data_IF_726836873537
#
_entry.id   IF_726836873537
#
_cell.length_a   1.000
_cell.length_b   1.000
_cell.length_c   1.000
_cell.angle_alpha   90.00
_cell.angle_beta   90.00
_cell.angle_gamma   90.00
#
_symmetry.space_group_name_H-M   'P 1'
#
loop_
_entity.id
_entity.type
_entity.pdbx_description
1 polymer ?
#
# COMPACT_ATOMS: atom_id res chain seq x y z
N UNK A 1 -8.23 12.83 19.50
CA UNK A 1 -8.09 12.11 18.31
C UNK A 1 -8.10 10.60 18.27
N UNK A 2 -9.03 10.01 18.86
CA UNK A 2 -9.06 8.48 19.05
C UNK A 2 -10.76 8.29 19.09
N UNK A 3 -10.85 7.98 18.13
CA UNK A 3 -12.38 7.38 17.30
C UNK A 3 -12.79 7.32 16.35
N UNK A 4 -11.01 7.05 15.52
CA UNK A 4 -11.47 6.74 14.28
C UNK A 4 -11.04 5.23 14.37
N UNK A 5 -9.91 4.55 14.97
CA UNK A 5 -9.74 3.18 14.61
C UNK A 5 -10.43 2.24 15.65
N UNK A 6 -10.97 2.31 15.98
CA UNK A 6 -12.20 1.08 16.27
C UNK A 6 -13.72 0.80 15.64
N UNK A 7 -13.64 1.81 14.80
CA UNK A 7 -14.80 1.63 13.28
C UNK A 7 -14.20 0.38 12.63
N UNK A 8 -13.08 0.00 12.59
CA UNK A 8 -12.89 -1.45 11.11
C UNK A 8 -12.97 -2.31 12.07
N UNK A 9 -13.14 -2.81 13.50
CA UNK A 9 -12.68 -3.86 14.00
C UNK A 9 -14.12 -4.82 14.04
N UNK A 10 -15.45 -3.93 14.02
CA UNK A 10 -16.42 -4.42 14.69
C UNK A 10 -17.31 -5.14 13.02
N UNK A 11 -17.03 -5.10 12.41
CA UNK A 11 -17.92 -5.17 10.88
C UNK A 11 -17.50 -6.61 9.88
N UNK A 12 -16.70 -7.79 10.80
CA UNK A 12 -16.30 -9.22 10.16
C UNK A 12 -17.52 -9.90 11.11
N UNK A 13 -18.59 -10.12 11.87
CA UNK A 13 -19.78 -10.69 12.28
C UNK A 13 -20.89 -11.05 11.85
N UNK A 14 -20.83 -10.07 10.30
CA UNK A 14 -22.29 -10.24 9.47
C UNK A 14 -22.09 -10.30 8.39
N UNK A 15 -22.72 -11.47 7.27
CA UNK A 15 -22.25 -12.24 5.85
C UNK A 15 -21.23 -11.83 5.42
N UNK A 16 -20.30 -13.53 5.55
CA UNK A 16 -19.18 -13.93 4.48
C UNK A 16 -19.61 -13.43 3.47
N UNK A 17 -19.23 -12.80 2.32
CA UNK A 17 -19.37 -13.04 1.03
C UNK A 17 -18.04 -13.77 0.32
N UNK A 18 -18.20 -14.57 -0.43
CA UNK A 18 -17.59 -15.35 -1.22
C UNK A 18 -16.48 -14.85 -1.68
N UNK A 19 -15.93 -13.69 -2.31
CA UNK A 19 -15.28 -12.67 -2.11
C UNK A 19 -14.21 -12.15 -1.08
N UNK A 20 -14.96 -12.06 -0.32
CA UNK A 20 -14.30 -12.01 1.38
C UNK A 20 -12.81 -13.47 1.57
N UNK A 21 -13.49 -14.37 1.42
CA UNK A 21 -12.87 -15.36 1.83
C UNK A 21 -11.43 -15.29 1.03
N UNK A 22 -11.37 -15.52 -0.51
CA UNK A 22 -10.39 -15.19 -1.62
C UNK A 22 -9.66 -13.85 -1.10
N UNK A 23 -9.90 -13.06 -0.62
CA UNK A 23 -9.14 -11.81 -0.33
C UNK A 23 -8.57 -12.12 1.01
N UNK A 24 -9.18 -13.03 2.08
CA UNK A 24 -8.29 -13.28 3.31
C UNK A 24 -7.26 -14.13 2.79
N UNK A 25 -7.43 -15.49 1.91
CA UNK A 25 -6.41 -16.35 1.72
C UNK A 25 -5.72 -15.33 0.81
N UNK A 26 -5.60 -14.15 0.03
CA UNK A 26 -4.56 -13.81 -0.31
C UNK A 26 -3.68 -12.42 0.53
N UNK A 27 -4.53 -12.45 1.90
CA UNK A 27 -4.00 -11.56 2.77
C UNK A 27 -2.75 -12.75 3.88
N UNK A 28 -3.51 -13.83 4.43
CA UNK A 28 -2.72 -14.88 4.78
C UNK A 28 -1.04 -15.22 3.79
N UNK A 29 -1.44 -15.23 2.28
CA UNK A 29 -0.34 -15.19 1.52
C UNK A 29 0.45 -14.86 1.53
N UNK A 30 0.20 -13.01 1.75
CA UNK A 30 0.89 -11.84 1.68
C UNK A 30 1.98 -11.73 3.27
N UNK A 31 1.47 -12.14 4.14
CA UNK A 31 1.76 -12.62 5.70
C UNK A 31 2.77 -13.54 5.83
N UNK A 32 2.47 -14.64 5.02
CA UNK A 32 3.68 -15.80 5.26
C UNK A 32 4.65 -15.37 4.05
N UNK A 33 4.38 -14.48 2.94
CA UNK A 33 5.80 -14.27 2.27
C UNK A 33 6.14 -12.71 2.74
N UNK A 34 5.87 -11.65 3.49
CA UNK A 34 6.21 -11.14 4.45
C UNK A 34 7.48 -11.42 5.42
N UNK A 35 6.89 -12.56 6.41
CA UNK A 35 7.69 -13.40 7.36
C UNK A 35 9.13 -14.38 6.66
N UNK A 36 8.76 -14.62 5.15
CA UNK A 36 9.57 -15.11 4.98
C UNK A 36 11.12 -14.33 4.45
N UNK A 37 10.45 -13.18 3.54
CA UNK A 37 11.70 -12.04 3.72
C UNK A 37 11.89 -11.17 4.91
N UNK A 38 11.30 -10.80 5.62
CA UNK A 38 11.77 -10.90 7.33
C UNK A 38 13.02 -11.79 7.88
N UNK A 39 12.54 -12.98 7.55
CA UNK A 39 13.76 -13.87 7.88
C UNK A 39 14.95 -13.66 7.16
N UNK A 40 14.96 -13.15 6.13
CA UNK A 40 16.46 -13.40 5.22
C UNK A 40 17.07 -12.12 5.68
N UNK A 41 16.69 -11.49 6.48
CA UNK A 41 17.44 -9.96 7.34
C UNK A 41 18.11 -9.24 6.20
N UNK A 42 18.14 -9.62 5.21
CA UNK A 42 18.33 -8.12 3.94
C UNK A 42 17.74 -6.73 3.63
N UNK A 43 18.16 -6.15 4.65
CA UNK A 43 17.70 -4.65 3.95
C UNK A 43 17.22 -4.53 3.02
N UNK A 44 15.96 -3.58 2.95
CA UNK A 44 15.10 -3.48 1.51
C UNK A 44 16.03 -2.55 0.75
N UNK A 45 16.68 -3.01 -0.54
CA UNK A 45 16.95 -2.06 -1.87
C UNK A 45 16.12 -2.18 -2.87
N UNK A 46 16.06 -1.17 -3.60
CA UNK A 46 14.90 -1.12 -5.14
C UNK A 46 15.68 -1.42 -6.04
N UNK A 47 15.06 -2.94 -6.62
CA UNK A 47 15.91 -3.51 -7.71
C UNK A 47 16.17 -2.25 -8.78
N UNK A 48 17.46 -2.40 -9.57
CA UNK A 48 17.93 -1.62 -10.61
C UNK A 48 16.82 -1.52 -11.52
N UNK A 49 16.18 -2.29 -11.96
CA UNK A 49 15.01 -2.31 -13.24
C UNK A 49 14.01 -1.90 -12.83
N UNK A 50 13.75 -1.56 -11.73
CA UNK A 50 12.60 -0.73 -11.00
C UNK A 50 12.80 0.18 -11.19
N UNK A 51 14.00 0.92 -10.74
CA UNK A 51 14.15 2.32 -10.87
C UNK A 51 14.27 2.79 -12.15
N UNK A 52 15.02 1.73 -13.34
CA UNK A 52 14.10 2.35 -14.88
C UNK A 52 13.31 2.13 -15.57
N UNK A 53 12.04 1.09 -14.38
CA UNK A 53 10.59 1.46 -14.59
C UNK A 53 10.11 2.69 -14.24
N UNK A 54 10.43 3.13 -13.24
CA UNK A 54 10.06 4.23 -12.85
C UNK A 54 10.80 5.76 -13.57
N UNK A 55 11.77 5.20 -13.97
CA UNK A 55 12.20 6.56 -15.31
C UNK A 55 11.35 6.24 -16.04
N UNK A 56 10.87 5.10 -16.95
CA UNK A 56 10.20 5.22 -18.14
C UNK A 56 8.72 5.50 -17.78
N UNK A 57 8.10 5.67 -16.92
CA UNK A 57 6.69 6.28 -16.12
C UNK A 57 6.72 7.90 -16.11
N UNK A 58 7.89 8.51 -15.74
CA UNK A 58 7.95 9.82 -15.98
C UNK A 58 7.28 10.69 -16.67
N UNK A 59 7.27 10.13 -17.99
CA UNK A 59 6.50 10.45 -19.48
C UNK A 59 4.70 10.65 -19.09
N UNK A 60 4.58 9.55 -18.03
CA UNK A 60 2.89 9.46 -18.62
C UNK A 60 2.38 9.87 -16.86
N UNK A 61 0.77 9.48 -17.12
CA UNK A 61 0.02 9.94 -16.26
C UNK A 61 0.77 9.35 -14.61
N UNK A 62 0.74 9.53 -13.82
CA UNK A 62 1.11 9.40 -12.67
C UNK A 62 0.09 8.09 -12.06
N UNK A 63 -1.00 7.61 -12.53
CA UNK A 63 -1.67 6.41 -12.55
C UNK A 63 -1.08 5.32 -12.67
N UNK A 64 -0.58 5.65 -13.75
CA UNK A 64 1.08 4.44 -14.60
C UNK A 64 1.50 3.77 -13.54
N UNK A 65 1.81 4.21 -12.53
CA UNK A 65 2.65 3.86 -11.45
C UNK A 65 1.76 2.68 -10.76
N UNK A 66 0.72 2.90 -10.05
CA UNK A 66 -0.41 2.08 -9.60
C UNK A 66 -0.73 0.55 -10.64
N UNK A 67 -0.90 0.78 -12.36
CA UNK A 67 -1.07 -0.60 -12.80
C UNK A 67 0.28 -1.18 -13.14
N UNK A 68 1.05 -0.82 -12.67
CA UNK A 68 2.56 -1.66 -12.25
C UNK A 68 2.72 -2.35 -11.30
N UNK A 69 1.72 -2.13 -10.96
CA UNK A 69 1.82 -2.72 -9.02
C UNK A 69 1.43 -4.60 -9.28
N UNK A 70 0.15 -4.60 -9.89
CA UNK A 70 -0.41 -5.73 -10.43
C UNK A 70 0.63 -7.09 -11.20
N UNK A 71 1.47 -6.30 -11.63
CA UNK A 71 2.46 -7.17 -12.11
C UNK A 71 3.80 -7.71 -10.90
N UNK A 72 4.30 -7.02 -10.59
CA UNK A 72 5.24 -6.71 -9.06
C UNK A 72 3.96 -7.58 -8.25
N UNK A 73 2.72 -7.10 -7.99
CA UNK A 73 2.43 -8.22 -6.77
C UNK A 73 1.91 -10.23 -7.52
N UNK A 74 1.35 -9.97 -8.51
CA UNK A 74 1.95 -11.70 -9.26
C UNK A 74 3.33 -11.57 -8.94
N UNK A 75 4.15 -11.65 -9.15
CA UNK A 75 5.76 -11.79 -8.90
C UNK A 75 6.20 -11.79 -7.46
N UNK A 76 4.93 -11.46 -6.51
CA UNK A 76 6.17 -11.48 -5.02
C UNK A 76 6.97 -10.59 -4.84
N UNK A 77 7.29 -9.55 -5.87
CA UNK A 77 7.87 -8.29 -5.62
C UNK A 77 7.94 -7.08 -4.49
N UNK A 78 7.07 -7.26 -3.51
CA UNK A 78 6.18 -6.64 -2.55
C UNK A 78 7.06 -5.21 -2.45
N UNK A 79 8.22 -5.52 -1.82
CA UNK A 79 8.94 -4.06 -1.62
C UNK A 79 9.46 -3.32 -3.22
N UNK A 80 8.90 -3.85 -4.15
CA UNK A 80 9.22 -2.92 -5.55
C UNK A 80 7.90 -2.59 -5.33
N UNK A 81 7.03 -3.43 -5.59
CA UNK A 81 5.69 -2.64 -5.53
C UNK A 81 5.30 -1.12 -4.81
N UNK A 82 6.33 -1.29 -3.47
CA UNK A 82 5.32 -0.71 -2.23
C UNK A 82 6.76 0.56 -3.26
N UNK A 83 7.75 0.67 -3.36
CA UNK A 83 8.35 1.76 -4.00
C UNK A 83 7.73 2.57 -5.06
N UNK A 84 7.26 1.75 -5.72
CA UNK A 84 6.12 2.50 -6.83
C UNK A 84 5.10 2.99 -6.54
N UNK A 85 4.64 2.21 -5.25
CA UNK A 85 3.29 2.75 -4.78
C UNK A 85 3.59 4.39 -4.64
N UNK A 86 4.49 4.11 -3.58
CA UNK A 86 4.86 5.68 -2.76
C UNK A 86 5.46 6.72 -3.82
N UNK A 87 6.07 6.06 -4.47
CA UNK A 87 6.43 6.91 -5.74
C UNK A 87 5.14 8.00 -6.55
N UNK A 88 4.47 6.85 -6.92
CA UNK A 88 3.30 7.15 -7.53
C UNK A 88 2.16 8.34 -6.72
N UNK A 89 2.29 8.20 -5.70
CA UNK A 89 1.75 8.59 -4.31
C UNK A 89 2.10 10.03 -4.35
N UNK A 90 3.29 10.40 -4.45
CA UNK A 90 3.89 11.76 -4.48
C UNK A 90 3.93 12.49 -5.68
N UNK A 91 4.05 11.65 -6.46
CA UNK A 91 3.72 12.23 -8.15
C UNK A 91 1.90 12.60 -8.19
N UNK A 92 1.50 12.00 -7.91
CA UNK A 92 -0.14 12.56 -7.69
C UNK A 92 -0.59 13.46 -6.94
N UNK A 93 -0.20 13.71 -5.86
CA UNK A 93 -0.02 14.58 -4.95
C UNK A 93 0.38 15.80 -5.43
N UNK A 94 1.69 16.18 -6.00
CA UNK A 94 1.80 17.18 -7.03
C UNK A 94 1.30 17.54 -7.81
N UNK A 95 0.83 16.42 -8.74
CA UNK A 95 0.10 16.57 -10.16
C UNK A 95 -1.31 17.29 -9.38
N UNK A 96 -1.98 16.73 -8.39
CA UNK A 96 -3.57 17.67 -8.10
C UNK A 96 -3.53 18.44 -7.35
N UNK A 97 -2.11 19.16 -7.08
CA UNK A 97 -2.03 20.50 -5.83
C UNK A 97 -1.72 21.37 -6.91
N UNK A 98 -0.74 21.25 -8.06
CA UNK A 98 -0.35 22.25 -8.94
C UNK A 98 -1.47 22.31 -10.37
N UNK A 99 -2.21 20.97 -11.11
CA UNK A 99 -2.66 20.98 -12.25
C UNK A 99 -4.06 22.21 -11.78
N UNK A 100 -3.72 23.37 -12.50
CA UNK A 100 -4.56 24.26 -13.05
C UNK A 100 -6.45 23.39 -13.72
N UNK A 101 -6.49 22.21 -14.15
CA UNK A 101 -7.48 21.39 -14.84
C UNK A 101 -7.74 20.54 -13.34
N UNK A 102 -7.46 20.67 -12.53
CA UNK A 102 -7.54 19.74 -11.47
C UNK A 102 -9.05 19.49 -11.31
N UNK A 103 -9.58 18.51 -11.08
CA UNK A 103 -11.17 17.94 -10.88
C UNK A 103 -11.15 16.86 -9.67
N UNK A 104 -12.20 16.99 -8.46
CA UNK A 104 -12.00 16.17 -7.45
C UNK A 104 -12.71 14.94 -8.22
N UNK A 105 -13.60 14.97 -9.10
CA UNK A 105 -14.76 13.82 -9.30
C UNK A 105 -13.83 12.99 -10.41
N UNK A 106 -12.59 13.83 -11.35
CA UNK A 106 -11.96 12.93 -12.05
C UNK A 106 -10.35 12.84 -11.25
N UNK A 107 -9.21 13.37 -11.32
CA UNK A 107 -8.23 13.14 -10.49
C UNK A 107 -8.34 12.68 -9.31
N UNK A 108 -8.90 13.55 -8.77
CA UNK A 108 -9.29 13.31 -7.19
C UNK A 108 -9.59 11.76 -6.92
N UNK A 109 -10.69 11.73 -7.08
CA UNK A 109 -11.29 10.53 -7.37
C UNK A 109 -10.74 9.03 -7.96
N UNK A 110 -9.81 9.16 -8.92
CA UNK A 110 -8.72 8.33 -9.23
C UNK A 110 -7.85 8.25 -8.83
N UNK A 111 -7.27 8.79 -8.00
CA UNK A 111 -5.99 8.92 -7.11
C UNK A 111 -6.50 8.12 -5.82
N UNK A 112 -8.04 8.49 -5.41
CA UNK A 112 -8.82 7.73 -4.11
C UNK A 112 -8.78 6.41 -4.25
N UNK A 113 -9.16 5.78 -5.39
CA UNK A 113 -9.58 4.72 -6.04
C UNK A 113 -8.73 3.79 -5.91
N UNK A 114 -7.08 4.31 -6.33
CA UNK A 114 -6.18 3.70 -6.79
C UNK A 114 -5.40 3.40 -4.84
N UNK A 115 -5.63 4.38 -4.48
CA UNK A 115 -5.15 4.59 -2.94
C UNK A 115 -5.77 3.60 -2.08
N UNK A 116 -6.96 3.39 -2.31
CA UNK A 116 -7.42 2.52 -1.45
C UNK A 116 -7.26 1.11 -2.04
N UNK A 117 -7.03 0.56 -3.26
CA UNK A 117 -6.79 -0.65 -3.89
C UNK A 117 -5.54 -0.63 -3.38
N UNK A 118 -4.84 -0.20 -3.92
CA UNK A 118 -3.30 -0.65 -4.17
C UNK A 118 -2.78 -0.33 -2.73
N UNK A 119 -3.27 0.56 -1.86
CA UNK A 119 -2.44 1.06 -0.66
C UNK A 119 -2.77 -0.03 0.85
N UNK A 120 -3.89 -0.48 0.74
CA UNK A 120 -4.29 -1.23 1.71
C UNK A 120 -3.13 -2.81 2.15
N UNK A 121 -3.19 -3.54 0.85
CA UNK A 121 -1.95 -4.44 0.20
C UNK A 121 -0.63 -4.44 0.59
N UNK A 122 -0.33 -2.70 0.24
CA UNK A 122 1.23 -2.38 0.20
C UNK A 122 1.06 -2.11 1.86
N UNK A 123 0.72 -1.54 2.54
CA UNK A 123 0.65 -0.98 3.83
C UNK A 123 0.50 -2.37 5.03
N UNK A 124 -0.02 -3.43 4.54
CA UNK A 124 -0.28 -4.48 5.30
C UNK A 124 1.19 -5.40 5.29
N UNK A 125 1.92 -5.15 3.95
CA UNK A 125 3.27 -5.98 3.66
C UNK A 125 4.05 -5.37 4.57
N UNK A 126 3.92 -3.48 4.55
CA UNK A 126 5.42 -2.49 4.99
C UNK A 126 5.80 -2.81 6.89
N UNK A 127 3.71 -3.23 7.26
CA UNK A 127 3.87 -3.08 8.66
C UNK A 127 3.87 -4.16 9.27
N UNK A 128 4.34 -5.21 8.28
CA UNK A 128 5.62 -6.46 9.17
C UNK A 128 6.92 -6.23 9.56
N UNK A 129 7.62 -5.00 9.37
CA UNK A 129 8.66 -4.23 9.08
C UNK A 129 9.09 -2.88 9.26
N UNK A 130 8.90 -2.30 10.39
CA UNK A 130 9.31 -0.62 10.13
C UNK A 130 10.59 -0.45 9.69
N UNK A 131 11.67 -1.23 9.83
CA UNK A 131 12.77 -1.01 9.44
C UNK A 131 12.50 -1.00 7.63
N UNK A 132 12.30 -1.54 6.93
CA UNK A 132 11.72 -1.86 5.42
C UNK A 132 10.66 -0.83 5.22
N UNK A 133 9.24 -0.86 5.91
CA UNK A 133 8.40 0.55 5.67
C UNK A 133 9.36 1.55 5.52
N UNK A 134 10.44 2.32 6.52
CA UNK A 134 10.97 3.66 6.61
C UNK A 134 11.73 3.51 5.31
N UNK A 135 12.80 2.28 4.85
CA UNK A 135 13.71 2.16 3.46
C UNK A 135 12.77 2.62 2.61
N UNK A 136 11.96 2.22 2.55
CA UNK A 136 10.78 2.00 1.27
C UNK A 136 10.46 3.48 0.89
N UNK A 137 9.95 4.33 2.59
CA UNK A 137 9.47 5.60 1.81
C UNK A 137 10.70 6.70 2.09
N UNK A 138 11.87 6.28 2.54
CA UNK A 138 13.49 6.86 1.93
C UNK A 138 13.17 7.03 0.74
N UNK A 139 13.66 5.44 -0.07
CA UNK A 139 14.41 5.10 -1.42
C UNK A 139 12.95 6.14 -2.37
N UNK A 140 11.89 6.05 -2.28
CA UNK A 140 10.67 6.85 -2.56
C UNK A 140 10.84 8.30 -3.09
N UNK A 141 10.62 8.82 -1.63
CA UNK A 141 11.11 10.55 -1.25
C UNK A 141 12.51 10.59 -2.17
N UNK A 142 13.58 10.37 -1.64
CA UNK A 142 15.41 10.43 -2.37
C UNK A 142 15.05 10.25 -3.83
N UNK A 143 14.22 9.23 -4.55
CA UNK A 143 14.32 9.49 -5.75
C UNK A 143 13.32 10.25 -6.49
N UNK A 144 11.57 10.71 -5.82
CA UNK A 144 11.19 11.89 -6.09
C UNK A 144 11.91 13.66 -5.81
N UNK A 145 12.65 13.65 -4.83
CA UNK A 145 13.46 14.53 -4.42
C UNK A 145 14.58 15.14 -5.52
N UNK A 146 15.73 13.90 -6.12
CA UNK A 146 16.70 14.12 -7.15
C UNK A 146 16.44 14.12 -8.48
N UNK A 147 14.56 13.92 -8.74
CA UNK A 147 14.20 13.63 -10.06
C UNK A 147 13.49 14.90 -10.54
N UNK A 148 13.22 14.94 -12.00
CA UNK A 148 11.72 15.82 -12.67
C UNK A 148 11.11 14.19 -13.10
N UNK A 149 10.01 15.47 -13.96
CA UNK A 149 8.69 14.15 -14.32
C UNK A 149 8.38 14.51 -15.69
N UNK A 150 8.67 14.57 -16.84
CA UNK A 150 8.33 14.80 -18.35
C UNK A 150 6.56 15.12 -18.56
N UNK A 151 5.89 13.96 -17.60
CA UNK A 151 4.68 14.34 -17.65
C UNK A 151 3.88 15.82 -17.39
N UNK A 152 4.72 15.76 -15.88
CA UNK A 152 4.02 17.13 -15.04
C UNK A 152 5.62 17.82 -14.31
N UNK A 153 6.44 18.76 -14.66
CA UNK A 153 7.47 18.94 -14.54
C UNK A 153 7.16 20.02 -13.37
N UNK A 154 8.26 20.07 -11.89
CA UNK A 154 8.86 20.14 -10.94
C UNK A 154 8.77 21.67 -11.08
N UNK A 155 9.23 21.95 -11.99
CA UNK A 155 9.19 23.69 -12.50
C UNK A 155 8.13 24.64 -12.74
N UNK A 156 6.94 23.89 -12.67
CA UNK A 156 5.31 24.25 -12.74
C UNK A 156 5.15 25.24 -11.36
N UNK A 157 5.58 24.30 -10.13
CA UNK A 157 5.28 24.76 -8.87
C UNK A 157 6.81 24.12 -7.96
N UNK A 158 8.06 24.66 -8.19
CA UNK A 158 9.16 24.38 -6.95
C UNK A 158 8.36 24.11 -5.78
N UNK A 159 7.99 25.46 -4.95
CA UNK A 159 7.68 25.50 -3.44
C UNK A 159 6.78 24.25 -3.33
N UNK A 160 5.38 24.04 -4.01
CA UNK A 160 4.38 22.67 -4.19
C UNK A 160 5.46 21.37 -3.83
N UNK A 161 6.01 21.20 -5.07
CA UNK A 161 6.81 19.82 -4.83
C UNK A 161 7.63 20.01 -3.97
N UNK A 162 8.35 20.83 -3.14
CA UNK A 162 9.28 20.79 -1.75
C UNK A 162 8.48 20.80 -0.50
N UNK A 163 7.28 21.27 -0.61
CA UNK A 163 6.12 20.78 -0.01
C UNK A 163 5.45 19.15 -0.01
N UNK A 164 5.33 18.78 -0.77
CA UNK A 164 5.20 16.76 -1.28
C UNK A 164 6.51 16.13 -0.45
N UNK A 165 7.63 16.75 -0.42
CA UNK A 165 8.47 16.23 -0.06
C UNK A 165 8.81 16.11 1.25
N UNK A 166 8.65 17.34 1.98
CA UNK A 166 8.52 17.78 3.55
C UNK A 166 7.35 17.08 3.86
N UNK A 167 6.34 16.38 3.03
CA UNK A 167 5.23 15.88 3.99
C UNK A 167 5.63 14.35 4.28
N UNK A 168 6.23 13.73 3.31
CA UNK A 168 6.75 12.26 3.50
C UNK A 168 8.09 12.31 4.81
N UNK A 169 8.79 12.99 4.42
CA UNK A 169 9.96 13.51 5.44
C UNK A 169 9.30 13.12 7.34
N UNK A 170 8.25 13.91 7.36
CA UNK A 170 7.32 14.54 8.54
C UNK A 170 7.00 12.74 9.01
N UNK A 171 6.52 12.09 7.99
CA UNK A 171 5.95 10.86 8.22
C UNK A 171 6.81 9.76 8.82
N UNK A 172 8.12 10.07 7.52
CA UNK A 172 9.61 9.00 7.92
C UNK A 172 10.08 9.43 9.40
N UNK A 173 9.99 10.59 10.03
CA UNK A 173 10.18 10.98 11.27
C UNK A 173 9.50 10.53 12.43
N UNK A 174 8.30 10.36 12.25
CA UNK A 174 7.32 10.11 12.86
C UNK A 174 7.55 8.40 13.03
N UNK A 175 7.53 7.70 12.19
CA UNK A 175 7.99 6.08 12.21
C UNK A 175 9.46 6.23 12.91
N UNK A 176 10.37 6.74 12.88
CA UNK A 176 11.82 6.38 13.30
C UNK A 176 11.60 7.14 15.23
N UNK A 177 10.66 7.86 15.18
CA UNK A 177 11.26 8.35 16.43
C UNK A 177 9.57 7.81 17.03
N UNK A 178 8.58 7.19 16.86
CA UNK A 178 7.46 6.59 17.63
C UNK A 178 7.69 4.72 17.39
N UNK A 179 9.04 4.26 16.86
CA UNK A 179 9.18 3.23 16.31
C UNK A 179 8.89 1.96 17.12
N UNK A 180 8.95 2.01 18.09
CA UNK A 180 8.79 0.69 19.65
C UNK A 180 6.66 0.79 19.25
N UNK A 181 6.42 2.05 20.20
CA UNK A 181 5.39 2.01 19.80
C UNK A 181 4.47 1.57 18.30
N UNK A 182 4.90 1.63 17.34
CA UNK A 182 4.70 0.89 16.04
C UNK A 182 4.52 -0.15 15.70
N UNK A 183 5.87 -0.40 16.37
CA UNK A 183 6.37 -1.93 16.31
C UNK A 183 5.27 -3.10 16.95
N UNK A 184 5.00 -2.33 17.73
CA UNK A 184 4.20 -3.29 19.09
C UNK A 184 2.36 -2.99 18.78
N UNK A 185 1.78 -2.26 18.12
CA UNK A 185 0.41 -1.80 17.75
C UNK A 185 0.44 -2.64 16.54
N UNK A 186 1.11 -2.19 15.20
CA UNK A 186 1.25 -3.55 13.89
C UNK A 186 1.21 -5.38 14.14
N UNK A 187 2.50 -5.58 15.32
CA UNK A 187 2.55 -6.94 15.77
C UNK A 187 1.16 -7.23 16.36
N UNK A 188 0.25 -6.52 17.11
CA UNK A 188 -0.47 -6.75 17.34
C UNK A 188 -1.87 -6.89 16.48
N UNK A 189 -2.05 -5.99 15.78
CA UNK A 189 -2.67 -5.53 14.87
C UNK A 189 -2.91 -7.40 13.68
N UNK A 190 -1.81 -7.28 13.73
CA UNK A 190 -1.37 -8.54 12.34
C UNK A 190 -1.69 -10.13 13.29
N UNK A 191 -1.54 -9.97 14.10
CA UNK A 191 -2.07 -11.19 15.39
C UNK A 191 -3.15 -11.24 14.78
N UNK A 192 -3.92 -10.36 15.86
CA UNK A 192 -5.34 -10.67 15.74
C UNK A 192 -6.07 -10.66 14.56
N UNK A 193 -5.31 -10.15 12.78
CA UNK A 193 -5.89 -10.16 11.78
C UNK A 193 -5.49 -11.71 11.46
N UNK A 194 -4.45 -12.00 11.33
CA UNK A 194 -4.20 -13.69 11.36
C UNK A 194 -4.95 -14.69 11.92
N UNK A 195 -5.12 -14.27 13.14
CA UNK A 195 -6.03 -15.42 14.18
C UNK A 195 -7.37 -15.34 13.13
N UNK A 196 -7.89 -13.99 13.12
CA UNK A 196 -9.51 -14.10 12.71
C UNK A 196 -9.26 -14.27 10.79
N UNK A 197 -8.62 -14.24 10.39
CA UNK A 197 -8.17 -15.06 8.68
C UNK A 197 -8.30 -16.39 9.26
N UNK A 198 -7.67 -16.89 9.90
CA UNK A 198 -7.42 -18.55 10.18
C UNK A 198 -8.74 -19.16 10.62
N UNK A 199 -9.68 -18.42 11.58
CA UNK A 199 -10.53 -18.95 12.23
C UNK A 199 -11.63 -18.90 11.16
N UNK A 200 -11.96 -17.75 10.25
CA UNK A 200 -12.62 -17.61 9.19
C UNK A 200 -12.63 -18.58 7.97
N UNK A 201 -11.42 -18.75 7.34
CA UNK A 201 -11.45 -20.01 6.51
C UNK A 201 -11.34 -21.31 6.70
N UNK A 202 -11.36 -21.63 8.33
CA UNK A 202 -11.33 -22.97 9.28
C UNK A 202 -13.07 -22.79 8.96
N UNK A 203 -13.78 -22.23 9.66
CA UNK A 203 -15.29 -21.94 9.24
C UNK A 203 -15.37 -22.13 8.23
N UNK A 204 -15.21 -21.63 6.62
CA UNK A 204 -15.71 -21.59 5.59
C UNK A 204 -15.29 -23.21 5.06
N UNK A 205 -14.29 -23.61 5.65
CA UNK A 205 -13.73 -25.30 5.25
C UNK A 205 -14.93 -26.27 5.50
N UNK A 206 -15.40 -25.58 6.72
CA UNK A 206 -16.40 -26.85 7.61
C UNK A 206 -17.79 -26.46 6.55
N UNK A 207 -18.33 -25.64 6.12
CA UNK A 207 -19.50 -25.76 5.62
C UNK A 207 -19.61 -26.79 4.18
N UNK A 208 -20.95 -26.86 3.91
CA UNK A 208 -21.38 -28.27 2.99
C UNK A 208 -21.10 -27.36 1.67
N UNK A 209 -21.03 -28.03 0.47
CA UNK A 209 -21.06 -27.38 -0.80
C UNK A 209 -22.21 -26.58 -0.99
N UNK A 210 -23.53 -26.70 -0.43
CA UNK A 210 -24.93 -25.99 -0.77
C UNK A 210 -24.57 -24.67 0.32
N UNK A 211 -23.91 -24.70 1.34
CA UNK A 211 -23.59 -23.34 2.42
C UNK A 211 -22.65 -22.89 1.11
N UNK A 212 -21.92 -23.32 0.42
CA UNK A 212 -20.82 -22.60 0.17
C UNK A 212 -20.93 -21.78 -1.06
N UNK A 213 -22.15 -22.88 -1.76
CA UNK A 213 -22.96 -22.18 -3.32
C UNK A 213 -23.88 -20.92 -2.81
N UNK A 214 -24.57 -21.18 -1.65
CA UNK A 214 -25.69 -19.78 -1.11
C UNK A 214 -24.67 -18.73 -0.97
N UNK A 215 -23.29 -18.95 -0.60
CA UNK A 215 -22.24 -17.37 0.17
C UNK A 215 -21.97 -16.75 -1.61
N UNK A 216 -21.60 -17.90 -2.40
CA UNK A 216 -21.32 -17.47 -3.65
C UNK A 216 -22.31 -16.71 -4.85
N UNK A 217 -24.00 -17.06 -4.28
CA UNK A 217 -24.92 -16.30 -5.03
C UNK A 217 -25.08 -15.41 -3.95
N UNK A 218 -25.10 -15.62 -3.11
CA UNK A 218 -24.99 -13.59 -2.21
C UNK A 218 -24.18 -12.73 -2.38
N UNK A 219 -23.05 -12.92 -2.87
CA UNK A 219 -21.92 -11.84 -3.53
C UNK A 219 -21.92 -11.66 -4.95
#
# INVERSE_FOLDING_TARGET
MTRLFLTFVFFLATTFCFGQIEQLEIYKKLYTTADSLNKLGKPFSVDSSIIQKAKSLDKQHPAKYFEELGELFKKAKYHDAAFLYYLGLLRYRYYNSVNPKYQASGDGALAASLQYVAGEPINLFLKTNIDNFISVLKSASDYYSKNDYDFYSRSKDTAKYEEVVQGFSSLIRDLETNRVKYEKEWNDERKMMVENIDKAIDEYNKMTPEEKKKLKDNS
#
